data_IF_161284300171
#
_entry.id   IF_161284300171
#
_cell.length_a   1.000
_cell.length_b   1.000
_cell.length_c   1.000
_cell.angle_alpha   90.00
_cell.angle_beta   90.00
_cell.angle_gamma   90.00
#
_symmetry.space_group_name_H-M   'P 1'
#
loop_
_entity.id
_entity.type
_entity.pdbx_description
1 polymer ?
#
# COMPACT_ATOMS: atom_id res chain seq x y z
N UNK A 1 -9.09 -3.73 -9.44
CA UNK A 1 -10.07 -2.96 -10.62
C UNK A 1 -11.31 -2.41 -9.94
N UNK A 2 -12.21 -3.12 -9.25
CA UNK A 2 -13.57 -2.74 -9.20
C UNK A 2 -13.10 -1.16 -8.16
N UNK A 3 -12.47 -0.99 -7.31
CA UNK A 3 -12.18 0.09 -6.50
C UNK A 3 -11.79 1.05 -7.23
N UNK A 4 -11.51 1.24 -8.07
CA UNK A 4 -10.50 2.06 -9.14
C UNK A 4 -11.92 2.65 -10.15
N UNK A 5 -12.68 1.58 -11.09
CA UNK A 5 -13.53 1.58 -11.78
C UNK A 5 -14.96 2.42 -10.68
N UNK A 6 -14.99 2.05 -9.28
CA UNK A 6 -16.12 3.17 -8.83
C UNK A 6 -15.70 4.89 -9.07
N UNK A 7 -14.54 4.97 -9.05
CA UNK A 7 -14.55 6.38 -9.08
C UNK A 7 -14.65 6.93 -10.35
N UNK A 8 -15.35 6.38 -11.32
CA UNK A 8 -15.45 6.80 -12.98
C UNK A 8 -16.28 7.67 -12.45
N UNK A 9 -17.17 7.48 -11.80
CA UNK A 9 -18.45 8.74 -11.61
C UNK A 9 -17.94 10.49 -11.02
N UNK A 10 -16.50 9.62 -10.71
CA UNK A 10 -15.94 11.19 -10.22
C UNK A 10 -14.98 11.77 -11.34
N UNK A 11 -15.11 11.42 -12.58
CA UNK A 11 -14.47 11.75 -13.65
C UNK A 11 -12.87 11.05 -13.71
N UNK A 12 -12.79 10.10 -12.82
CA UNK A 12 -11.38 9.19 -13.01
C UNK A 12 -11.52 8.24 -14.19
N UNK A 13 -10.39 8.66 -14.92
CA UNK A 13 -10.28 7.89 -16.01
C UNK A 13 -9.47 6.31 -15.77
N UNK A 14 -9.80 5.11 -15.76
CA UNK A 14 -9.04 4.16 -15.43
C UNK A 14 -8.44 3.50 -16.92
N UNK A 15 -7.38 3.04 -17.08
CA UNK A 15 -6.60 2.58 -17.85
C UNK A 15 -6.28 1.33 -17.56
N UNK A 16 -6.61 0.28 -18.42
CA UNK A 16 -5.96 -0.99 -17.81
C UNK A 16 -5.21 -1.09 -18.72
N UNK A 17 -4.25 -2.22 -18.17
CA UNK A 17 -3.05 -2.61 -19.14
C UNK A 17 -2.51 -3.94 -18.86
N UNK A 18 -2.34 -4.82 -20.27
CA UNK A 18 -2.31 -6.44 -20.43
C UNK A 18 -1.13 -6.49 -20.27
N UNK A 19 -0.66 -7.30 -18.86
CA UNK A 19 0.66 -7.81 -18.76
C UNK A 19 0.92 -8.72 -19.45
N UNK A 20 0.15 -9.45 -20.63
CA UNK A 20 0.58 -10.58 -21.17
C UNK A 20 1.70 -9.87 -22.28
N UNK A 21 2.84 -10.59 -22.33
CA UNK A 21 4.02 -10.25 -23.44
C UNK A 21 5.07 -10.15 -22.90
N UNK A 22 6.06 -10.41 -23.39
CA UNK A 22 7.49 -10.15 -23.16
C UNK A 22 8.25 -8.95 -22.37
N UNK A 23 7.64 -7.60 -22.30
CA UNK A 23 7.98 -6.59 -21.51
C UNK A 23 6.74 -6.31 -20.63
N UNK A 24 6.04 -6.57 -19.62
CA UNK A 24 4.77 -5.85 -19.03
C UNK A 24 4.68 -4.92 -18.49
N UNK A 25 6.41 -4.35 -17.83
CA UNK A 25 6.69 -3.18 -16.98
C UNK A 25 6.72 -2.00 -18.26
N UNK A 26 7.38 -2.42 -19.52
CA UNK A 26 7.42 -1.04 -20.53
C UNK A 26 6.05 -1.04 -21.15
N UNK A 27 5.19 -2.13 -21.20
CA UNK A 27 3.45 -1.92 -21.77
C UNK A 27 2.91 -1.04 -20.57
N UNK A 28 2.83 -1.11 -18.88
CA UNK A 28 2.80 -0.25 -17.99
C UNK A 28 3.50 1.17 -18.01
N UNK A 29 4.31 1.34 -18.73
CA UNK A 29 5.20 2.79 -18.25
C UNK A 29 5.08 3.61 -19.42
N UNK A 30 4.56 2.87 -20.41
CA UNK A 30 4.17 3.53 -21.91
C UNK A 30 2.44 4.10 -21.65
N UNK A 31 1.82 3.42 -21.04
CA UNK A 31 0.34 3.66 -20.69
C UNK A 31 0.61 4.84 -19.97
N UNK A 32 1.51 5.51 -18.95
CA UNK A 32 1.76 6.96 -18.44
C UNK A 32 1.81 7.70 -18.88
N UNK A 33 0.80 7.97 -19.73
CA UNK A 33 0.73 9.43 -20.29
C UNK A 33 0.61 11.08 -19.20
N UNK A 34 0.78 11.72 -20.17
CA UNK A 34 0.99 12.99 -19.39
C UNK A 34 -0.60 13.34 -17.94
N UNK A 35 -1.80 12.90 -18.74
CA UNK A 35 -2.66 12.90 -17.31
C UNK A 35 -2.95 11.71 -16.60
N UNK A 36 -1.90 10.86 -16.55
CA UNK A 36 -1.66 10.00 -15.59
C UNK A 36 -1.16 9.96 -14.20
N UNK A 37 -1.72 10.08 -13.37
CA UNK A 37 -1.37 10.20 -11.75
C UNK A 37 -1.00 9.42 -10.86
N UNK A 38 -1.68 8.37 -11.23
CA UNK A 38 -1.01 6.92 -10.30
C UNK A 38 -1.18 5.64 -11.41
N UNK A 39 -0.55 5.13 -11.06
CA UNK A 39 -0.28 3.47 -11.47
C UNK A 39 -0.65 2.50 -10.28
N UNK A 40 -1.61 2.17 -10.36
CA UNK A 40 -1.74 0.79 -9.40
C UNK A 40 -1.72 -0.76 -10.13
N UNK A 41 -0.82 -1.20 -9.16
CA UNK A 41 -0.53 -2.81 -9.54
C UNK A 41 -0.59 -3.75 -8.65
N UNK A 42 -0.48 -4.72 -8.47
CA UNK A 42 0.18 -6.39 -7.56
C UNK A 42 1.19 -6.52 -8.30
N UNK A 43 2.37 -6.38 -6.90
CA UNK A 43 3.57 -6.77 -7.47
C UNK A 43 4.05 -8.36 -7.90
N UNK A 44 3.08 -9.21 -7.29
CA UNK A 44 3.06 -10.40 -7.66
C UNK A 44 1.31 -10.76 -7.99
N UNK A 45 1.13 -11.27 -9.45
CA UNK A 45 -0.23 -11.45 -9.44
C UNK A 45 -0.84 -12.75 -9.13
N UNK A 46 -1.52 -12.93 -8.37
CA UNK A 46 -2.25 -14.06 -7.57
C UNK A 46 -2.66 -15.32 -8.63
N UNK A 47 -3.39 -15.06 -9.81
CA UNK A 47 -3.43 -16.23 -10.64
C UNK A 47 -2.36 -16.62 -11.71
N UNK A 48 -0.99 -15.98 -11.90
CA UNK A 48 -0.21 -16.51 -12.80
C UNK A 48 1.28 -16.48 -11.96
N UNK A 49 1.45 -15.82 -10.67
CA UNK A 49 2.51 -16.15 -10.61
C UNK A 49 3.60 -15.00 -10.87
N UNK A 50 3.20 -13.89 -12.15
CA UNK A 50 4.05 -13.02 -12.67
C UNK A 50 4.81 -12.11 -11.49
N UNK A 51 6.03 -11.50 -11.49
CA UNK A 51 6.53 -11.39 -10.49
C UNK A 51 6.65 -9.77 -11.34
N UNK A 52 6.54 -8.66 -11.29
CA UNK A 52 7.27 -7.36 -11.59
C UNK A 52 8.48 -7.41 -11.24
N UNK A 53 9.10 -6.15 -11.94
CA UNK A 53 10.10 -5.66 -11.44
C UNK A 53 9.75 -4.05 -11.04
N UNK A 54 10.01 -4.21 -9.68
CA UNK A 54 9.24 -3.04 -8.81
C UNK A 54 10.23 -1.91 -9.06
N UNK A 55 11.39 -1.51 -8.87
CA UNK A 55 12.34 -0.91 -8.94
C UNK A 55 12.44 -0.33 -10.59
N UNK A 56 12.36 -0.79 -11.59
CA UNK A 56 12.18 -0.06 -12.92
C UNK A 56 11.13 0.92 -12.51
N UNK A 57 9.81 0.38 -12.30
CA UNK A 57 8.53 0.34 -11.89
C UNK A 57 8.55 2.15 -11.32
N UNK A 58 9.18 1.68 -10.19
CA UNK A 58 9.28 2.88 -9.62
C UNK A 58 10.13 3.98 -10.07
N UNK A 59 11.37 3.98 -10.81
CA UNK A 59 12.01 5.02 -11.29
C UNK A 59 11.64 5.55 -12.84
N UNK A 60 10.44 4.51 -13.21
CA UNK A 60 9.60 4.75 -14.13
C UNK A 60 8.25 5.99 -14.02
N UNK A 61 7.72 5.68 -12.78
CA UNK A 61 6.80 6.40 -12.27
C UNK A 61 7.38 7.99 -11.80
N UNK A 62 8.91 7.73 -11.07
CA UNK A 62 8.88 9.09 -10.54
C UNK A 62 9.42 10.10 -12.16
N UNK A 63 10.23 9.47 -12.85
CA UNK A 63 10.56 10.31 -13.84
C UNK A 63 9.53 10.70 -14.66
N UNK A 64 8.18 10.31 -14.41
CA UNK A 64 6.61 10.65 -14.92
C UNK A 64 5.94 11.67 -14.42
N UNK A 65 6.87 11.94 -13.49
CA UNK A 65 5.40 12.20 -11.92
C UNK A 65 4.38 11.60 -11.92
N UNK A 66 4.14 10.23 -12.00
CA UNK A 66 3.45 9.17 -11.47
C UNK A 66 3.42 8.69 -10.24
N UNK A 67 2.42 8.51 -9.26
CA UNK A 67 2.19 7.95 -8.25
C UNK A 67 2.72 6.71 -8.30
N UNK A 68 3.64 5.49 -7.66
CA UNK A 68 3.16 4.17 -7.45
C UNK A 68 2.50 3.59 -6.62
N UNK A 69 1.30 3.28 -6.82
CA UNK A 69 0.49 2.37 -5.70
C UNK A 69 0.65 0.52 -5.64
N UNK A 70 1.50 -0.19 -4.73
CA UNK A 70 1.63 -1.77 -5.04
C UNK A 70 0.83 -2.25 -4.31
N UNK A 71 0.48 -2.79 -4.72
CA UNK A 71 -0.57 -4.39 -3.74
C UNK A 71 0.35 -4.94 -3.46
N UNK A 72 0.94 -5.31 -2.08
CA UNK A 72 1.77 -6.23 -2.04
C UNK A 72 1.33 -7.70 -1.41
N UNK A 73 -0.08 -7.63 -1.33
CA UNK A 73 -0.80 -8.84 -0.48
C UNK A 73 0.46 -10.11 -0.95
N UNK A 74 0.57 -10.56 -2.00
CA UNK A 74 1.26 -11.51 -2.87
C UNK A 74 3.22 -11.34 -2.59
N UNK A 75 3.31 -10.29 -2.23
CA UNK A 75 4.60 -10.16 -1.88
C UNK A 75 5.80 -9.93 -0.45
N UNK A 76 4.66 -9.55 0.05
CA UNK A 76 5.67 -9.12 1.43
C UNK A 76 5.37 -9.80 2.47
N UNK A 77 6.30 -10.54 3.32
CA UNK A 77 6.48 -11.84 4.32
C UNK A 77 6.95 -13.18 2.91
N UNK A 78 6.95 -13.16 1.77
CA UNK A 78 7.43 -13.63 0.94
C UNK A 78 8.79 -14.19 0.37
N UNK A 79 9.23 -12.00 0.48
CA UNK A 79 10.46 -11.65 -0.65
C UNK A 79 10.71 -10.51 -0.03
N UNK A 80 12.06 -10.09 0.29
CA UNK A 80 12.31 -8.75 0.69
C UNK A 80 11.71 -7.70 -0.02
N UNK A 81 11.12 -6.19 0.64
CA UNK A 81 9.97 -5.47 0.05
C UNK A 81 10.87 -4.02 1.02
N UNK A 82 10.94 -3.43 -0.03
CA UNK A 82 11.77 -1.78 0.40
C UNK A 82 10.96 -0.75 -0.05
N UNK A 83 9.99 -0.17 0.30
CA UNK A 83 9.34 0.99 -0.24
C UNK A 83 10.34 2.07 -0.29
N UNK A 84 11.27 2.04 -0.11
CA UNK A 84 12.30 3.42 -0.66
C UNK A 84 13.01 2.71 -2.16
N UNK A 85 13.46 1.90 -2.12
CA UNK A 85 14.27 1.10 -3.58
C UNK A 85 13.14 0.92 -5.13
N UNK A 86 12.06 0.68 -4.03
CA UNK A 86 10.98 0.44 -5.06
C UNK A 86 9.62 2.16 -5.69
N UNK A 87 10.43 3.28 -4.53
CA UNK A 87 10.12 4.58 -4.78
C UNK A 87 8.21 4.56 -4.78
N UNK A 88 7.81 3.25 -3.65
CA UNK A 88 6.63 3.87 -4.26
C UNK A 88 5.80 4.86 -2.60
N UNK A 89 4.77 5.34 -3.14
CA UNK A 89 3.81 6.51 -2.56
C UNK A 89 2.88 5.56 -1.47
N UNK A 90 2.10 4.27 -2.81
CA UNK A 90 1.24 3.79 -1.33
C UNK A 90 1.95 2.32 -1.50
N UNK A 91 1.74 1.56 -0.15
CA UNK A 91 1.80 0.24 -0.23
C UNK A 91 0.93 -0.44 0.82
N UNK A 92 0.10 -1.43 0.26
CA UNK A 92 -0.77 -2.33 0.97
C UNK A 92 -0.59 -4.01 1.15
N UNK A 93 -1.07 -4.62 2.07
CA UNK A 93 -0.63 -6.25 2.18
C UNK A 93 -1.55 -6.24 3.64
N UNK A 94 -2.89 -7.49 3.26
CA UNK A 94 -3.12 -8.17 4.46
C UNK A 94 -2.41 -9.12 5.33
N UNK A 95 -2.68 -8.94 6.47
CA UNK A 95 -1.74 -10.06 7.41
C UNK A 95 -2.10 -11.59 6.91
N UNK A 96 -3.22 -12.27 6.31
CA UNK A 96 -3.00 -13.17 6.42
C UNK A 96 -2.46 -14.31 5.71
N UNK A 97 -1.82 -13.86 4.54
CA UNK A 97 -1.00 -14.50 3.63
C UNK A 97 0.33 -14.83 3.89
N UNK A 98 1.10 -14.20 3.28
CA UNK A 98 2.67 -14.38 3.61
C UNK A 98 2.85 -13.89 4.80
N UNK A 99 2.28 -12.77 5.25
CA UNK A 99 2.39 -12.41 6.39
C UNK A 99 2.66 -13.62 7.89
N UNK A 100 2.10 -14.56 7.36
CA UNK A 100 1.03 -15.88 8.80
C UNK A 100 0.34 -15.11 9.54
N UNK A 101 -0.15 -13.83 9.40
CA UNK A 101 -1.34 -13.37 10.69
C UNK A 101 -2.66 -13.68 10.67
N UNK A 102 -3.46 -13.15 11.10
CA UNK A 102 -4.93 -13.89 11.54
C UNK A 102 -5.67 -12.75 10.02
N UNK A 103 -6.65 -13.17 9.73
CA UNK A 103 -7.63 -12.02 8.70
C UNK A 103 -7.98 -10.80 9.84
N UNK A 104 -8.18 -9.79 8.94
CA UNK A 104 -8.74 -8.65 9.70
C UNK A 104 -8.33 -7.73 10.26
N UNK A 105 -6.41 -7.53 9.88
CA UNK A 105 -5.75 -6.74 9.90
C UNK A 105 -4.79 -6.89 8.15
N UNK A 106 -4.31 -5.67 8.58
CA UNK A 106 -3.55 -5.56 7.17
C UNK A 106 -2.11 -4.33 7.51
N UNK A 107 -1.47 -3.82 6.67
CA UNK A 107 -0.42 -3.07 6.59
C UNK A 107 -0.59 -2.30 5.59
N UNK A 108 -0.65 -0.83 5.75
CA UNK A 108 -0.84 0.24 5.00
C UNK A 108 0.54 1.40 4.72
N UNK A 109 1.06 1.26 4.37
CA UNK A 109 2.38 2.30 3.83
C UNK A 109 1.70 3.10 2.56
N UNK A 110 1.76 4.97 3.58
CA UNK A 110 1.81 6.36 3.04
C UNK A 110 3.00 7.01 3.27
N UNK A 111 3.89 7.23 1.99
CA UNK A 111 4.48 8.09 2.24
C UNK A 111 4.91 9.60 2.52
N UNK A 112 5.48 9.30 3.50
CA UNK A 112 5.13 10.68 4.43
C UNK A 112 4.39 12.18 4.26
N UNK A 113 5.13 12.79 2.69
CA UNK A 113 5.02 13.96 2.50
C UNK A 113 3.49 13.82 1.58
N UNK A 114 2.71 12.81 1.40
CA UNK A 114 1.38 12.83 0.75
C UNK A 114 0.11 12.58 2.03
N UNK A 115 0.97 12.08 3.10
CA UNK A 115 -0.27 12.05 4.05
C UNK A 115 -1.10 12.63 4.32
N UNK A 116 -0.30 14.60 4.26
CA UNK A 116 -1.64 15.92 4.42
C UNK A 116 -2.56 15.46 3.34
N UNK A 117 -2.17 15.10 1.92
CA UNK A 117 -2.72 15.31 1.05
C UNK A 117 -3.66 14.64 0.87
N UNK A 118 -4.06 13.43 1.45
CA UNK A 118 -4.97 12.54 0.79
C UNK A 118 -6.27 12.99 1.76
N UNK A 119 -7.38 13.11 1.34
CA UNK A 119 -8.76 13.23 1.83
C UNK A 119 -9.04 12.36 2.72
N UNK A 120 -9.70 12.46 3.82
CA UNK A 120 -10.24 11.77 5.02
C UNK A 120 -11.69 11.44 4.67
N UNK A 121 -12.23 9.81 5.15
CA UNK A 121 -13.43 9.68 4.65
C UNK A 121 -13.78 9.29 5.87
N UNK A 122 -13.01 8.58 6.91
CA UNK A 122 -13.63 8.18 8.47
C UNK A 122 -13.18 8.98 9.23
N UNK A 123 -13.78 9.40 10.30
CA UNK A 123 -13.29 10.30 11.19
C UNK A 123 -13.41 9.70 12.83
N UNK A 124 -12.53 9.55 13.85
CA UNK A 124 -13.02 9.19 15.41
C UNK A 124 -11.66 9.46 15.96
N UNK A 125 -11.77 9.11 17.04
CA UNK A 125 -11.02 9.56 18.47
C UNK A 125 -9.58 8.88 18.38
N UNK A 126 -9.39 7.83 17.63
CA UNK A 126 -7.87 7.27 17.85
C UNK A 126 -7.16 8.19 16.78
N UNK A 127 -7.58 8.73 15.51
CA UNK A 127 -6.95 9.61 14.42
C UNK A 127 -6.35 10.69 14.58
N UNK A 128 -6.61 11.31 16.13
CA UNK A 128 -6.35 12.51 16.42
C UNK A 128 -5.04 12.98 16.46
N UNK A 129 -4.02 14.00 16.63
CA UNK A 129 -2.71 14.28 16.95
C UNK A 129 -2.71 14.34 18.52
N UNK A 130 -3.68 14.30 19.46
CA UNK A 130 -3.82 14.52 20.53
C UNK A 130 -4.39 12.91 21.13
N UNK A 131 -4.61 11.99 20.66
CA UNK A 131 -5.93 11.29 21.31
C UNK A 131 -5.58 10.64 22.48
N UNK A 132 -6.79 10.63 23.25
CA UNK A 132 -6.55 10.66 24.82
C UNK A 132 -6.67 11.73 25.84
N UNK A 133 -6.54 12.85 25.04
CA UNK A 133 -6.57 14.17 25.53
C UNK A 133 -8.38 14.71 25.79
N UNK A 134 -9.11 13.84 26.22
CA UNK A 134 -10.56 14.07 26.50
C UNK A 134 -10.99 15.70 26.84
N UNK A 135 -10.19 16.60 27.33
CA UNK A 135 -10.71 17.45 27.48
C UNK A 135 -10.57 18.54 26.51
N UNK A 136 -9.80 18.41 25.59
CA UNK A 136 -9.41 19.00 24.35
C UNK A 136 -10.77 19.60 23.40
N UNK A 137 -11.53 20.76 23.31
CA UNK A 137 -12.31 21.27 22.61
C UNK A 137 -11.76 21.18 21.22
N UNK A 138 -10.36 21.48 20.68
CA UNK A 138 -10.02 21.45 19.15
C UNK A 138 -9.66 19.94 18.68
N UNK A 139 -9.61 20.01 17.49
CA UNK A 139 -9.09 18.43 17.39
C UNK A 139 -8.40 18.90 15.56
N UNK A 140 -7.31 17.83 15.53
CA UNK A 140 -6.71 17.99 14.51
C UNK A 140 -6.33 16.40 14.11
N UNK A 141 -6.22 15.83 12.34
CA UNK A 141 -5.76 14.62 12.63
C UNK A 141 -4.04 14.54 12.61
N UNK A 142 -3.75 13.36 13.56
CA UNK A 142 -2.29 12.89 12.90
C UNK A 142 -1.40 13.34 12.19
N UNK A 143 0.05 13.90 12.35
CA UNK A 143 0.69 13.74 11.41
C UNK A 143 1.32 12.19 11.00
N UNK A 144 1.18 11.74 11.55
CA UNK A 144 1.53 10.22 11.65
C UNK A 144 0.40 9.43 10.40
N UNK A 145 1.05 8.38 10.12
CA UNK A 145 -0.13 7.20 9.38
C UNK A 145 -1.45 7.12 10.09
N UNK A 146 -1.18 7.25 11.63
CA UNK A 146 -2.58 6.85 12.94
C UNK A 146 -3.75 7.97 11.97
N UNK A 147 -3.23 8.78 11.52
CA UNK A 147 -4.41 9.49 10.75
C UNK A 147 -5.59 8.84 9.76
N UNK A 148 -5.44 7.42 9.52
CA UNK A 148 -5.60 6.65 8.88
C UNK A 148 -6.63 5.59 9.80
N UNK A 149 -6.50 5.55 11.12
CA UNK A 149 -6.60 4.84 12.19
C UNK A 149 -8.15 5.25 13.03
N UNK A 150 -9.32 5.00 12.78
CA UNK A 150 -10.57 6.73 13.22
C UNK A 150 -10.71 5.77 14.34
N UNK A 151 -10.90 4.62 14.24
CA UNK A 151 -11.46 3.65 15.67
C UNK A 151 -10.52 2.83 16.37
N UNK A 152 -11.23 2.04 17.27
CA UNK A 152 -10.31 0.95 18.21
C UNK A 152 -9.69 -0.12 17.60
N UNK A 153 -8.07 0.02 17.78
CA UNK A 153 -7.60 -0.89 17.04
C UNK A 153 -7.50 -2.25 17.14
N UNK A 154 -7.37 -3.29 16.31
CA UNK A 154 -7.43 -4.62 16.89
C UNK A 154 -6.45 -5.29 17.09
N UNK A 155 -6.04 -4.92 18.42
CA UNK A 155 -4.99 -5.24 19.78
C UNK A 155 -4.76 -6.60 19.30
N UNK A 156 -6.07 -7.38 19.24
CA UNK A 156 -5.71 -8.52 19.27
C UNK A 156 -5.17 -9.82 17.83
N UNK A 157 -5.66 -8.93 16.94
CA UNK A 157 -5.00 -9.05 15.33
C UNK A 157 -3.15 -8.41 14.95
N UNK A 158 -3.62 -7.54 16.14
CA UNK A 158 -2.06 -7.17 15.77
C UNK A 158 -0.68 -7.57 17.10
N UNK A 159 -1.41 -8.18 18.03
CA UNK A 159 -0.61 -8.99 18.84
C UNK A 159 -0.07 -10.33 18.32
N UNK A 160 -0.93 -10.86 17.41
CA UNK A 160 -1.06 -12.39 16.57
C UNK A 160 -0.38 -11.86 15.27
N UNK A 161 -0.55 -10.75 14.69
CA UNK A 161 0.49 -10.31 13.60
C UNK A 161 1.55 -10.41 14.00
N UNK A 162 1.93 -9.54 15.27
CA UNK A 162 3.40 -9.37 15.92
C UNK A 162 4.20 -10.72 16.13
N UNK A 163 3.61 -11.20 16.26
CA UNK A 163 3.83 -12.92 17.02
C UNK A 163 4.41 -13.57 15.21
N UNK A 164 3.73 -13.82 14.46
CA UNK A 164 3.94 -13.99 13.23
C UNK A 164 5.16 -13.44 12.56
N UNK A 165 5.37 -11.96 12.66
CA UNK A 165 6.28 -11.47 12.14
C UNK A 165 7.43 -11.44 12.62
N UNK A 166 7.61 -11.48 14.11
CA UNK A 166 8.85 -11.89 14.98
C UNK A 166 9.33 -13.55 14.26
N UNK A 167 8.49 -14.72 13.66
CA UNK A 167 8.88 -15.65 13.39
C UNK A 167 9.83 -15.48 12.19
N UNK A 168 9.21 -14.30 11.35
CA UNK A 168 9.84 -14.44 9.96
C UNK A 168 11.11 -13.86 10.23
N UNK A 169 11.26 -12.68 11.42
CA UNK A 169 12.59 -12.42 11.60
C UNK A 169 13.29 -13.38 12.48
N UNK A 170 13.11 -14.21 13.29
CA UNK A 170 14.07 -14.97 13.66
C UNK A 170 14.29 -16.02 12.72
N UNK A 171 13.75 -16.17 11.30
CA UNK A 171 14.11 -17.18 10.15
C UNK A 171 15.32 -16.04 9.50
N UNK A 172 14.90 -15.06 9.21
CA UNK A 172 15.51 -14.01 7.95
C UNK A 172 14.61 -14.08 6.96
N UNK A 173 14.91 -12.80 6.24
CA UNK A 173 14.03 -12.66 4.60
C UNK A 173 14.82 -13.29 3.64
N UNK A 174 16.14 -13.41 3.88
CA UNK A 174 17.28 -13.97 2.53
C UNK A 174 16.77 -15.55 2.60
N UNK A 175 16.28 -16.27 4.20
CA UNK A 175 16.43 -17.57 3.81
C UNK A 175 14.66 -18.42 3.67
N UNK A 176 13.76 -16.96 3.53
CA UNK A 176 12.36 -16.97 3.36
C UNK A 176 12.20 -16.84 1.66
N UNK A 177 13.24 -16.01 0.95
CA UNK A 177 13.04 -15.62 -0.44
C UNK A 177 13.54 -16.83 -1.33
#
# INVERSE_FOLDING_TARGET
RVVWEALQPQGVEVIQVSLKGDDPEASLLQACGPKVRLMAISAVQYASGLRLDLPRLGEGCEQRGVLLCIDAIQHLGALSFDVQQYRCAFAMADGHKWLLGPEGLGVFYCRSDLRARLKLHEYGWHMLEHAGDYDRSEWQPARSARRFECGSPNLLGAMALDASLSLLEDVGMSEVS
#
